data_IF_187527051930
#
_entry.id   IF_187527051930
#
_cell.length_a   1.000
_cell.length_b   1.000
_cell.length_c   1.000
_cell.angle_alpha   90.00
_cell.angle_beta   90.00
_cell.angle_gamma   90.00
#
_symmetry.space_group_name_H-M   'P 1'
#
loop_
_entity.id
_entity.type
_entity.pdbx_description
1 polymer ?
#
# COMPACT_ATOMS: atom_id res chain seq x y z
N UNK A 1 -26.23 14.63 12.37
CA UNK A 1 -26.42 14.10 10.84
C UNK A 1 -25.77 12.48 10.57
N UNK A 2 -26.84 11.90 10.11
CA UNK A 2 -27.23 10.86 10.42
C UNK A 2 -25.63 9.68 9.82
N UNK A 3 -25.27 9.15 10.94
CA UNK A 3 -23.85 8.01 10.97
C UNK A 3 -25.04 7.14 10.65
N UNK A 4 -24.36 6.55 9.07
CA UNK A 4 -25.12 4.96 8.84
C UNK A 4 -25.98 5.38 6.97
N UNK A 5 -24.67 5.07 6.36
CA UNK A 5 -24.96 4.49 5.20
C UNK A 5 -23.52 4.61 4.07
N UNK A 6 -22.33 4.99 4.80
CA UNK A 6 -21.14 4.88 4.36
C UNK A 6 -20.65 3.67 3.59
N UNK A 7 -21.11 2.50 4.00
CA UNK A 7 -20.59 1.28 2.67
C UNK A 7 -21.66 1.48 1.52
N UNK A 8 -23.07 1.93 1.48
CA UNK A 8 -23.74 1.94 0.11
C UNK A 8 -23.38 3.28 0.12
N UNK A 9 -23.27 4.27 0.21
CA UNK A 9 -22.76 5.88 -0.27
C UNK A 9 -21.60 5.33 -1.07
N UNK A 10 -20.54 4.90 -0.81
CA UNK A 10 -19.03 4.30 -1.17
C UNK A 10 -19.56 3.27 -2.02
N UNK A 11 -20.07 2.23 -2.49
CA UNK A 11 -20.21 1.49 -3.37
C UNK A 11 -21.50 2.26 -4.73
N UNK A 12 -22.12 2.84 -4.36
CA UNK A 12 -22.94 4.75 -4.86
C UNK A 12 -22.25 5.06 -6.06
N UNK A 13 -20.74 5.33 -5.45
CA UNK A 13 -19.85 5.94 -5.96
C UNK A 13 -19.40 7.56 -5.23
N UNK A 14 -20.15 8.01 -3.81
CA UNK A 14 -19.53 8.87 -3.29
C UNK A 14 -18.84 8.64 -2.36
N UNK A 15 -17.27 8.37 -3.17
CA UNK A 15 -15.77 8.17 -2.08
C UNK A 15 -15.48 9.18 -2.07
N UNK A 16 -15.03 10.37 -2.30
CA UNK A 16 -14.48 11.89 -1.80
C UNK A 16 -15.64 11.94 -0.33
N UNK A 17 -16.88 11.80 -0.35
CA UNK A 17 -17.46 12.81 0.66
C UNK A 17 -17.33 11.45 1.64
N UNK A 18 -17.66 10.23 1.31
CA UNK A 18 -17.27 9.40 2.98
C UNK A 18 -16.00 9.11 3.17
N UNK A 19 -14.88 9.21 2.45
CA UNK A 19 -13.91 9.51 2.94
C UNK A 19 -13.00 10.75 3.99
N UNK A 20 -14.52 11.78 3.39
CA UNK A 20 -13.63 12.93 3.80
C UNK A 20 -14.64 12.92 5.48
N UNK A 21 -15.65 12.59 5.19
CA UNK A 21 -16.32 12.21 6.88
C UNK A 21 -15.43 11.21 7.64
N UNK A 22 -15.16 9.74 7.33
CA UNK A 22 -14.13 9.38 8.27
C UNK A 22 -12.96 9.72 8.46
N UNK A 23 -12.28 10.75 7.37
CA UNK A 23 -10.97 10.98 7.78
C UNK A 23 -11.53 12.62 9.37
N UNK A 24 -12.62 12.94 9.07
CA UNK A 24 -13.22 13.73 10.04
C UNK A 24 -13.45 13.25 10.88
N UNK A 25 -13.62 11.77 11.35
CA UNK A 25 -13.57 11.49 12.99
C UNK A 25 -12.03 11.27 13.88
N UNK A 26 -11.63 10.89 12.97
CA UNK A 26 -10.02 10.43 13.31
C UNK A 26 -10.21 9.38 14.05
N UNK A 27 -9.48 9.08 15.56
CA UNK A 27 -10.12 7.90 16.72
C UNK A 27 -11.27 8.02 17.13
N UNK A 28 -12.44 8.63 16.51
CA UNK A 28 -13.73 8.25 17.16
C UNK A 28 -14.32 7.09 16.37
N UNK A 29 -13.65 6.95 15.53
CA UNK A 29 -13.91 5.77 14.22
C UNK A 29 -13.94 4.47 15.05
N UNK A 30 -13.05 4.40 16.28
CA UNK A 30 -12.99 3.09 16.58
C UNK A 30 -14.00 2.75 17.58
N UNK A 31 -15.12 4.26 17.68
CA UNK A 31 -16.25 3.36 18.47
C UNK A 31 -17.03 2.09 17.78
N UNK A 32 -17.94 1.23 18.55
CA UNK A 32 -17.95 0.43 17.95
C UNK A 32 -19.08 0.00 16.89
N UNK A 33 -19.92 1.14 16.54
CA UNK A 33 -20.93 1.12 15.95
C UNK A 33 -20.61 1.74 14.78
N UNK A 34 -19.58 2.85 15.01
CA UNK A 34 -18.83 3.28 13.84
C UNK A 34 -18.11 2.75 12.88
N UNK A 35 -17.13 1.62 13.74
CA UNK A 35 -15.73 1.29 13.37
C UNK A 35 -16.55 0.06 12.47
N UNK A 36 -17.65 -0.84 12.80
CA UNK A 36 -17.98 -1.76 12.08
C UNK A 36 -18.63 -1.13 10.44
N UNK A 37 -19.11 -0.13 10.53
CA UNK A 37 -19.19 0.88 8.83
C UNK A 37 -18.04 1.35 8.44
N UNK A 38 -17.34 1.88 9.02
CA UNK A 38 -15.81 2.30 8.58
C UNK A 38 -14.94 1.31 7.94
N UNK A 39 -15.43 0.00 8.88
CA UNK A 39 -14.41 -1.11 8.46
C UNK A 39 -15.15 -1.92 7.30
N UNK A 40 -16.44 -1.55 7.19
CA UNK A 40 -16.53 -2.12 5.60
C UNK A 40 -16.72 -1.26 4.69
N UNK A 41 -16.68 -0.07 4.96
CA UNK A 41 -15.72 0.96 3.67
C UNK A 41 -14.50 0.85 3.06
N UNK A 42 -13.45 0.03 4.49
CA UNK A 42 -11.85 -0.04 3.76
C UNK A 42 -11.72 -1.31 3.54
N UNK A 43 -12.97 -2.38 3.50
CA UNK A 43 -12.99 -3.66 3.65
C UNK A 43 -13.73 -3.34 1.84
N UNK A 44 -14.40 -2.73 1.37
CA UNK A 44 -14.73 -2.45 0.45
C UNK A 44 -13.43 -1.89 -1.05
N UNK A 45 -13.24 -0.88 -0.24
CA UNK A 45 -11.78 -0.33 -0.96
C UNK A 45 -10.60 -1.46 -1.04
N UNK A 46 -10.61 -2.00 0.37
CA UNK A 46 -9.07 -3.16 -0.07
C UNK A 46 -9.79 -4.56 -1.61
N UNK A 47 -11.12 -4.85 -1.38
CA UNK A 47 -11.45 -5.69 -2.60
C UNK A 47 -11.66 -4.78 -3.94
N UNK A 48 -11.85 -2.98 -4.07
CA UNK A 48 -11.42 -2.82 -5.72
C UNK A 48 -9.75 -2.48 -5.96
N UNK A 49 -9.20 -2.46 -4.75
CA UNK A 49 -7.65 -2.10 -4.85
C UNK A 49 -7.01 -3.52 -5.18
N UNK A 50 -7.24 -4.96 -4.83
CA UNK A 50 -7.05 -5.75 -4.87
C UNK A 50 -7.10 -6.35 -6.63
N UNK A 51 -8.54 -6.07 -6.90
CA UNK A 51 -9.18 -5.97 -8.10
C UNK A 51 -8.11 -5.23 -9.11
N UNK A 52 -7.98 -4.09 -8.66
CA UNK A 52 -6.97 -3.13 -10.15
C UNK A 52 -5.61 -4.16 -10.41
N UNK A 53 -4.76 -4.43 -8.62
CA UNK A 53 -3.71 -5.06 -8.67
C UNK A 53 -3.92 -6.06 -10.20
N UNK A 54 -4.73 -7.04 -10.16
CA UNK A 54 -4.62 -8.09 -10.70
C UNK A 54 -5.09 -7.94 -12.04
N UNK A 55 -5.52 -6.73 -12.36
CA UNK A 55 -5.95 -6.34 -13.63
C UNK A 55 -4.57 -5.49 -14.22
N UNK A 56 -3.82 -4.63 -13.16
CA UNK A 56 -2.60 -4.58 -13.63
C UNK A 56 -1.91 -5.62 -14.05
N UNK A 57 -1.46 -6.70 -13.32
CA UNK A 57 -0.60 -7.92 -13.11
C UNK A 57 -0.53 -8.25 -14.80
N UNK A 58 -2.43 -8.17 -15.14
CA UNK A 58 -2.61 -8.75 -16.60
C UNK A 58 -2.28 -7.90 -17.59
N UNK A 59 -2.66 -6.43 -17.35
CA UNK A 59 -1.91 -5.50 -18.71
C UNK A 59 -0.86 -5.49 -18.81
N UNK A 60 0.69 -5.23 -17.89
CA UNK A 60 1.56 -5.59 -17.84
C UNK A 60 2.45 -6.69 -18.56
N UNK A 61 1.50 -7.69 -18.54
CA UNK A 61 2.08 -9.13 -18.82
C UNK A 61 1.58 -9.06 -20.36
N UNK A 62 0.87 -8.43 -20.49
CA UNK A 62 -0.03 -8.22 -22.21
C UNK A 62 0.83 -7.41 -23.01
N UNK A 63 1.46 -6.28 -22.24
CA UNK A 63 2.40 -5.56 -22.75
C UNK A 63 3.68 -5.79 -23.18
N UNK A 64 4.21 -7.17 -22.33
CA UNK A 64 5.52 -7.89 -22.46
C UNK A 64 6.13 -7.32 -20.77
N UNK A 65 5.70 -6.76 -19.85
CA UNK A 65 6.80 -6.38 -18.82
C UNK A 65 6.67 -7.77 -18.22
N UNK A 66 8.65 -7.87 -17.57
CA UNK A 66 8.49 -9.21 -16.92
C UNK A 66 8.97 -8.39 -14.94
N UNK A 67 8.56 -9.17 -14.26
CA UNK A 67 8.05 -9.11 -12.75
C UNK A 67 9.87 -9.85 -12.40
N UNK A 68 10.20 -8.91 -11.37
CA UNK A 68 11.38 -9.89 -10.73
C UNK A 68 12.23 -9.18 -9.84
N UNK A 69 12.78 -9.84 -8.89
CA UNK A 69 13.35 -9.07 -7.82
C UNK A 69 14.19 -8.25 -8.37
N UNK A 70 14.52 -7.17 -7.18
CA UNK A 70 15.30 -6.13 -7.23
C UNK A 70 16.80 -6.15 -6.89
N UNK A 71 17.22 -7.26 -7.63
CA UNK A 71 18.51 -7.87 -7.14
C UNK A 71 18.97 -8.01 -9.02
N UNK A 72 20.59 -8.39 -8.72
CA UNK A 72 21.85 -7.89 -9.92
C UNK A 72 20.90 -9.29 -10.69
N UNK A 73 20.55 -10.71 -10.59
CA UNK A 73 20.11 -11.34 -10.64
C UNK A 73 19.07 -11.54 -11.62
N UNK A 74 17.79 -10.71 -11.13
CA UNK A 74 16.58 -10.38 -11.71
C UNK A 74 15.62 -11.46 -11.64
N UNK A 75 15.99 -12.16 -10.70
CA UNK A 75 14.72 -13.76 -10.77
C UNK A 75 13.39 -13.53 -10.80
N UNK A 76 13.17 -13.89 -11.68
CA UNK A 76 11.35 -13.94 -12.37
C UNK A 76 10.54 -14.42 -10.99
N UNK A 77 9.67 -13.04 -10.75
CA UNK A 77 8.03 -13.50 -9.37
C UNK A 77 7.26 -13.17 -9.92
N UNK A 78 6.59 -13.82 -9.28
CA UNK A 78 4.82 -13.58 -8.80
C UNK A 78 4.79 -11.82 -8.75
N UNK A 79 4.55 -11.39 -9.05
CA UNK A 79 4.05 -9.50 -8.75
C UNK A 79 2.49 -9.43 -7.52
N UNK A 80 2.09 -10.84 -7.36
CA UNK A 80 0.81 -10.91 -6.20
C UNK A 80 0.79 -11.69 -5.61
N UNK A 81 0.84 -12.26 -4.03
CA UNK A 81 0.36 -13.02 -3.44
C UNK A 81 -1.02 -12.48 -2.32
N UNK A 82 -1.91 -13.34 -2.89
CA UNK A 82 -3.47 -12.76 -1.74
C UNK A 82 -3.01 -12.96 -0.02
N UNK A 83 -3.39 -12.33 0.50
CA UNK A 83 -3.76 -12.21 1.78
C UNK A 83 -4.18 -14.10 2.23
N UNK A 84 -2.60 -14.21 3.24
CA UNK A 84 -2.83 -15.54 3.62
C UNK A 84 -3.80 -15.89 4.58
N UNK A 85 -3.90 -17.23 5.38
CA UNK A 85 -4.16 -17.32 6.32
C UNK A 85 -3.73 -17.07 8.20
N UNK A 86 -2.39 -16.79 7.66
CA UNK A 86 -1.60 -15.84 8.81
C UNK A 86 -1.79 -14.16 9.09
N UNK A 87 -2.40 -13.98 8.22
CA UNK A 87 -2.53 -12.49 8.34
C UNK A 87 -3.22 -11.72 9.28
N UNK A 88 -4.36 -12.45 9.93
CA UNK A 88 -5.23 -12.19 11.07
C UNK A 88 -4.34 -12.11 11.96
N UNK A 89 -3.26 -13.04 12.26
CA UNK A 89 -1.95 -12.99 13.49
C UNK A 89 -1.38 -12.36 13.68
N UNK A 90 -0.71 -11.76 12.21
CA UNK A 90 0.32 -10.75 11.30
C UNK A 90 -0.43 -9.28 12.34
N UNK A 91 -1.82 -9.28 11.93
CA UNK A 91 -2.50 -7.98 12.41
C UNK A 91 -2.93 -7.78 13.60
N UNK A 92 -2.97 -8.63 14.34
CA UNK A 92 -3.25 -8.90 16.18
C UNK A 92 -1.92 -8.14 16.66
N UNK A 93 -0.77 -9.04 16.12
CA UNK A 93 0.83 -9.02 16.65
C UNK A 93 0.80 -7.50 16.52
N UNK A 94 0.85 -6.81 15.44
CA UNK A 94 1.01 -5.35 15.06
C UNK A 94 0.10 -4.43 16.08
N UNK A 95 -1.08 -5.27 16.18
CA UNK A 95 -1.92 -4.07 17.04
C UNK A 95 -1.52 -4.22 18.34
N UNK A 96 -1.05 -5.32 18.74
CA UNK A 96 -0.72 -5.39 20.60
C UNK A 96 0.88 -5.22 20.36
N UNK A 97 1.81 -4.90 19.87
CA UNK A 97 3.02 -4.72 19.84
C UNK A 97 3.73 -3.28 19.55
N UNK A 98 2.99 -2.96 18.54
CA UNK A 98 3.25 -1.51 17.77
C UNK A 98 2.23 -0.40 17.82
N UNK A 99 0.53 -0.91 18.60
CA UNK A 99 -0.28 0.04 18.51
C UNK A 99 -1.09 -0.23 17.72
N UNK A 100 -2.67 0.53 17.81
CA UNK A 100 -3.42 0.78 16.81
C UNK A 100 -2.38 1.24 15.39
N UNK A 101 -3.47 0.32 14.27
CA UNK A 101 -3.40 0.59 13.08
C UNK A 101 -3.89 0.79 12.21
N UNK A 102 -3.77 1.68 10.75
CA UNK A 102 -5.42 2.47 10.60
C UNK A 102 -6.21 1.32 9.71
N UNK A 103 -7.50 1.58 9.83
CA UNK A 103 -8.28 0.34 9.32
C UNK A 103 -8.10 0.03 8.03
N UNK A 104 -7.73 1.03 6.85
CA UNK A 104 -7.40 0.84 5.65
C UNK A 104 -6.14 -0.46 5.83
N UNK A 105 -4.78 -0.58 6.63
CA UNK A 105 -4.05 -1.84 7.04
C UNK A 105 -4.18 -2.51 7.39
N UNK A 106 -5.08 -2.94 8.50
CA UNK A 106 -6.11 -3.97 8.35
C UNK A 106 -6.80 -4.94 7.03
N UNK A 107 -7.91 -3.83 6.74
CA UNK A 107 -8.33 -4.20 5.56
C UNK A 107 -7.75 -4.77 4.14
N UNK A 108 -6.30 -4.19 3.72
CA UNK A 108 -5.23 -4.28 3.15
C UNK A 108 -4.70 -5.66 3.24
N UNK A 109 -4.32 -5.71 4.63
CA UNK A 109 -3.57 -7.01 4.88
C UNK A 109 -4.69 -8.38 4.93
N UNK A 110 -5.63 -8.20 5.64
CA UNK A 110 -6.88 -9.37 5.42
C UNK A 110 -7.17 -9.73 3.99
N UNK A 111 -7.10 -8.36 2.68
CA UNK A 111 -8.04 -8.90 1.62
C UNK A 111 -7.05 -8.64 0.85
N UNK A 112 -6.19 -8.16 0.41
CA UNK A 112 -5.15 -7.60 -0.51
C UNK A 112 -4.01 -8.71 -0.35
N UNK A 113 -3.09 -8.73 0.51
CA UNK A 113 -1.68 -9.60 0.55
C UNK A 113 -0.78 -9.09 -0.14
N UNK A 114 -0.13 -9.46 -0.52
CA UNK A 114 1.50 -8.80 -0.75
C UNK A 114 1.09 -8.23 -2.13
N UNK A 115 2.05 -7.29 -2.76
CA UNK A 115 2.15 -6.57 -4.37
C UNK A 115 3.72 -6.38 -3.92
N UNK A 116 4.39 -7.03 -5.37
CA UNK A 116 5.56 -6.25 -6.17
C UNK A 116 5.79 -6.26 -7.22
N UNK A 117 5.43 -5.15 -8.48
CA UNK A 117 5.05 -4.44 -9.39
C UNK A 117 6.81 -4.49 -10.19
N UNK A 118 7.60 -4.71 -9.30
CA UNK A 118 9.16 -4.14 -9.54
C UNK A 118 9.73 -4.96 -10.79
N UNK A 119 10.29 -4.29 -11.63
CA UNK A 119 10.13 -5.33 -12.98
C UNK A 119 10.72 -4.14 -14.53
N UNK A 120 10.66 -4.76 -15.03
CA UNK A 120 11.35 -4.03 -16.63
C UNK A 120 10.44 -4.31 -17.48
N UNK A 121 10.97 -3.39 -18.95
CA UNK A 121 10.56 -3.50 -20.34
C UNK A 121 10.75 -3.25 -20.92
N UNK A 122 11.29 -3.86 -21.85
CA UNK A 122 12.45 -3.99 -23.08
C UNK A 122 12.31 -2.98 -23.86
N UNK A 123 10.94 -2.74 -24.34
CA UNK A 123 10.78 -1.52 -24.88
C UNK A 123 10.91 -0.15 -24.64
N UNK A 124 10.55 -0.12 -23.01
CA UNK A 124 10.32 1.06 -21.94
C UNK A 124 11.12 0.89 -20.71
N UNK A 125 12.94 1.00 -20.76
CA UNK A 125 13.17 0.75 -19.86
C UNK A 125 12.90 1.95 -18.63
N UNK A 126 12.62 3.05 -18.98
CA UNK A 126 12.24 4.01 -17.69
C UNK A 126 11.56 3.64 -16.76
N UNK A 127 10.52 2.42 -17.03
CA UNK A 127 9.83 2.02 -16.31
C UNK A 127 10.27 1.22 -14.96
N UNK A 128 11.39 0.71 -15.06
CA UNK A 128 12.20 0.22 -13.96
C UNK A 128 12.09 1.28 -12.44
N UNK A 129 12.50 2.41 -13.31
CA UNK A 129 12.99 3.75 -11.99
C UNK A 129 10.76 4.63 -11.72
N UNK A 130 9.61 3.78 -12.78
CA UNK A 130 9.08 5.05 -12.76
C UNK A 130 8.23 4.53 -10.68
N UNK A 131 9.02 4.01 -9.49
CA UNK A 131 8.44 4.00 -8.63
C UNK A 131 7.14 3.03 -8.58
N UNK A 132 7.31 1.68 -9.07
CA UNK A 132 6.03 0.42 -9.44
C UNK A 132 5.34 0.29 -7.64
N UNK A 133 3.95 0.31 -7.70
CA UNK A 133 3.88 -0.38 -6.73
C UNK A 133 4.46 -1.48 -5.89
N UNK A 134 4.28 -1.28 -4.53
CA UNK A 134 5.34 -2.23 -3.65
C UNK A 134 4.34 -2.02 -2.03
N UNK A 135 3.57 -3.40 -1.45
CA UNK A 135 2.97 -3.21 -0.18
C UNK A 135 3.28 -4.66 -0.18
N UNK A 136 4.01 -4.87 0.83
CA UNK A 136 4.24 -6.25 1.15
C UNK A 136 4.65 -6.17 2.74
N UNK A 137 3.61 -7.00 4.02
CA UNK A 137 3.40 -7.25 4.83
C UNK A 137 3.41 -8.40 5.51
N UNK A 138 3.01 -9.32 4.56
CA UNK A 138 3.47 -11.05 5.09
C UNK A 138 4.62 -11.63 4.90
N UNK A 139 5.73 -10.44 4.06
CA UNK A 139 7.07 -11.00 2.95
C UNK A 139 6.71 -12.57 2.58
N UNK A 140 5.78 -12.24 1.85
CA UNK A 140 5.30 -13.68 1.13
C UNK A 140 6.39 -14.22 -0.13
N UNK A 141 7.41 -13.22 -0.24
CA UNK A 141 9.01 -13.19 -1.19
C UNK A 141 9.82 -14.01 -0.03
N UNK A 142 9.62 -13.87 1.02
CA UNK A 142 10.78 -14.03 1.83
C UNK A 142 10.10 -15.79 3.17
N UNK A 143 10.21 -16.24 3.03
CA UNK A 143 9.52 -17.62 3.54
C UNK A 143 10.26 -17.83 4.62
N UNK A 144 11.22 -17.79 4.93
CA UNK A 144 12.30 -18.12 5.81
C UNK A 144 12.42 -16.92 6.49
N UNK A 145 11.52 -15.42 6.61
CA UNK A 145 11.62 -14.28 7.57
C UNK A 145 10.04 -14.33 7.88
N UNK A 146 10.26 -14.12 9.95
CA UNK A 146 9.59 -13.79 10.09
C UNK A 146 9.30 -12.70 10.43
N UNK A 147 8.13 -11.76 9.26
CA UNK A 147 7.63 -10.29 9.96
C UNK A 147 7.47 -9.99 10.58
N UNK A 148 6.86 -10.26 12.08
CA UNK A 148 6.92 -10.00 13.21
C UNK A 148 8.09 -9.23 13.79
N UNK A 149 9.22 -10.12 13.63
CA UNK A 149 10.68 -10.00 14.21
C UNK A 149 11.48 -9.06 13.58
N UNK A 150 11.01 -9.18 11.97
CA UNK A 150 11.66 -8.38 10.92
C UNK A 150 10.53 -6.38 11.58
N UNK A 151 9.77 -6.71 12.09
CA UNK A 151 8.96 -5.09 12.47
C UNK A 151 9.17 -4.83 13.91
N UNK A 152 10.04 -6.04 14.58
CA UNK A 152 9.77 -5.08 16.07
C UNK A 152 11.47 -4.81 15.88
N UNK A 153 12.77 -5.83 15.36
CA UNK A 153 13.85 -5.07 14.85
C UNK A 153 14.00 -3.31 14.41
N UNK A 154 12.81 -3.22 13.45
CA UNK A 154 12.86 -1.91 12.76
C UNK A 154 12.39 -0.73 13.66
N UNK A 155 10.75 -1.28 14.62
CA UNK A 155 10.73 -0.53 15.93
C UNK A 155 11.68 -0.10 16.95
N UNK A 156 12.54 -1.42 17.18
CA UNK A 156 13.81 -1.23 18.28
C UNK A 156 14.64 -0.26 17.38
N UNK A 157 15.09 -0.24 16.47
CA UNK A 157 15.76 0.77 15.59
C UNK A 157 15.26 2.18 16.21
N UNK A 158 14.46 1.93 14.97
CA UNK A 158 13.42 3.44 15.72
C UNK A 158 13.49 4.13 16.89
N UNK A 159 13.15 3.42 18.07
CA UNK A 159 13.16 3.83 19.55
C UNK A 159 14.49 4.30 20.04
N UNK A 160 15.34 3.81 19.40
CA UNK A 160 16.63 4.01 20.12
C UNK A 160 17.16 5.20 19.37
N UNK A 161 16.83 5.82 17.91
CA UNK A 161 17.31 6.88 17.26
C UNK A 161 16.16 7.97 18.16
N UNK A 162 14.64 7.58 18.40
CA UNK A 162 13.68 8.87 18.79
C UNK A 162 14.20 9.36 20.06
N UNK A 163 15.39 8.48 21.28
CA UNK A 163 15.39 8.45 21.88
C UNK A 163 16.56 9.39 22.60
N UNK A 164 17.41 10.14 21.31
CA UNK A 164 18.57 10.65 20.75
C UNK A 164 17.99 11.68 20.06
N UNK A 165 17.06 11.58 19.46
CA UNK A 165 16.37 12.61 18.91
C UNK A 165 14.95 12.67 18.71
N UNK A 166 14.66 13.87 19.06
CA UNK A 166 13.30 14.81 19.50
C UNK A 166 12.63 14.74 18.39
N UNK A 167 13.68 15.07 16.72
CA UNK A 167 13.06 15.65 15.97
C UNK A 167 12.52 13.66 14.78
N UNK A 168 12.72 12.40 15.35
CA UNK A 168 12.57 11.52 14.65
C UNK A 168 11.13 11.33 14.16
N UNK A 169 10.24 11.89 14.56
CA UNK A 169 8.58 11.54 14.44
C UNK A 169 8.13 9.97 14.85
N UNK A 170 7.14 9.89 14.49
CA UNK A 170 6.01 8.64 14.64
C UNK A 170 7.18 7.42 14.02
N UNK A 171 7.21 6.03 14.47
CA UNK A 171 7.59 5.03 13.71
C UNK A 171 6.90 4.92 12.49
N UNK A 172 7.82 4.31 11.20
CA UNK A 172 7.02 4.30 9.94
C UNK A 172 7.21 2.89 9.87
N UNK A 173 5.71 1.96 9.99
CA UNK A 173 5.82 0.60 9.44
C UNK A 173 6.38 0.34 8.42
N UNK A 174 7.78 -0.42 8.14
CA UNK A 174 8.14 -0.37 6.52
C UNK A 174 7.61 -1.36 6.03
N UNK A 175 6.38 -0.97 4.40
CA UNK A 175 6.06 -2.15 3.79
C UNK A 175 6.13 -2.16 2.49
N UNK A 176 6.94 -1.20 1.93
CA UNK A 176 7.94 -0.79 0.37
C UNK A 176 9.18 -0.47 0.77
N UNK A 177 10.16 -0.83 -0.37
CA UNK A 177 11.03 0.05 -0.49
C UNK A 177 10.90 1.10 -1.06
N UNK A 178 11.78 2.03 -0.74
CA UNK A 178 11.84 3.26 -1.57
C UNK A 178 12.15 3.13 -2.65
N UNK A 179 12.14 3.72 -3.99
CA UNK A 179 11.94 4.12 -5.38
C UNK A 179 13.10 3.81 -5.77
N UNK A 180 14.38 4.40 -5.14
CA UNK A 180 15.77 3.86 -5.73
C UNK A 180 15.85 2.12 -5.38
N UNK A 181 15.68 1.56 -4.18
CA UNK A 181 15.74 0.84 -4.15
C UNK A 181 14.99 -0.43 -5.12
N UNK A 182 13.47 -0.23 -5.45
CA UNK A 182 13.04 -0.90 -5.82
C UNK A 182 13.65 -0.85 -7.75
N UNK A 183 14.23 0.23 -7.91
CA UNK A 183 15.11 0.20 -9.23
C UNK A 183 16.47 -0.32 -9.22
N UNK A 184 16.70 -1.26 -8.18
CA UNK A 184 17.86 -1.97 -7.55
C UNK A 184 19.44 -1.14 -7.36
N UNK A 185 19.01 0.55 -7.27
CA UNK A 185 20.33 1.16 -6.56
C UNK A 185 20.19 1.30 -4.84
N UNK A 186 20.68 1.90 -4.27
CA UNK A 186 20.82 2.21 -3.05
C UNK A 186 20.11 3.36 -2.89
N UNK A 187 19.27 3.31 -1.84
CA UNK A 187 18.17 4.11 -1.51
C UNK A 187 17.87 4.47 -0.46
N UNK A 188 16.82 5.02 0.33
CA UNK A 188 16.69 6.07 1.43
C UNK A 188 15.87 5.30 2.40
N UNK A 189 15.07 5.74 3.08
CA UNK A 189 14.10 4.98 4.02
C UNK A 189 12.84 4.50 3.29
N UNK A 190 12.37 3.43 3.65
CA UNK A 190 11.52 2.53 3.70
C UNK A 190 10.03 3.26 3.72
N UNK A 191 8.89 2.98 2.12
CA UNK A 191 7.64 3.64 2.43
C UNK A 191 7.44 2.76 3.24
N UNK A 192 5.85 3.24 4.10
CA UNK A 192 5.34 2.79 5.15
C UNK A 192 4.21 3.81 5.81
N UNK A 193 3.25 2.85 6.41
CA UNK A 193 2.30 4.01 7.77
C UNK A 193 2.84 4.48 9.26
N UNK A 194 3.11 5.65 9.11
CA UNK A 194 2.88 6.30 10.88
C UNK A 194 1.87 5.51 11.11
N UNK A 195 2.92 4.95 12.39
CA UNK A 195 1.70 4.44 13.18
C UNK A 195 2.44 4.49 14.94
N UNK A 196 1.94 4.30 15.98
CA UNK A 196 0.61 4.06 15.73
C UNK A 196 -0.73 5.03 15.54
N UNK A 197 -1.61 4.65 14.52
CA UNK A 197 -2.50 5.53 14.28
C UNK A 197 -4.01 4.98 14.45
N UNK A 198 -5.10 5.37 15.18
CA UNK A 198 -5.99 4.83 14.93
C UNK A 198 -7.54 5.06 13.83
N UNK A 199 -6.88 5.92 13.07
CA UNK A 199 -7.90 6.59 11.73
C UNK A 199 -8.44 5.43 11.14
N UNK A 200 -9.32 5.77 10.24
CA UNK A 200 -10.06 5.14 9.21
C UNK A 200 -8.75 4.91 8.17
N UNK A 201 -7.69 5.90 7.63
CA UNK A 201 -7.05 6.10 6.60
C UNK A 201 -5.59 6.76 7.55
N UNK A 202 -4.84 5.67 7.35
CA UNK A 202 -3.41 6.26 7.49
C UNK A 202 -2.64 7.56 6.87
N UNK A 203 -1.68 7.67 7.50
CA UNK A 203 -0.35 8.89 7.04
C UNK A 203 0.44 7.71 6.03
N UNK A 204 0.75 7.81 5.00
CA UNK A 204 1.59 6.92 4.22
C UNK A 204 2.25 7.87 3.48
N UNK A 205 3.93 7.61 4.29
CA UNK A 205 5.06 7.92 3.99
C UNK A 205 5.61 7.30 2.64
N UNK A 206 5.65 8.40 1.79
CA UNK A 206 6.31 8.30 0.59
C UNK A 206 7.43 9.18 0.51
N UNK A 207 7.59 9.51 -1.27
CA UNK A 207 8.32 11.32 -1.32
C UNK A 207 7.43 11.88 -0.79
N UNK A 208 5.94 12.29 -0.82
CA UNK A 208 5.37 13.32 -0.12
C UNK A 208 4.89 12.48 0.91
N UNK A 209 4.10 12.43 1.71
CA UNK A 209 3.43 12.64 2.86
C UNK A 209 2.03 12.11 2.36
N UNK A 210 0.56 11.53 2.44
CA UNK A 210 -0.64 11.43 2.18
C UNK A 210 -1.36 10.20 2.38
N UNK A 211 -2.41 10.44 2.74
CA UNK A 211 -3.29 9.25 2.62
C UNK A 211 -3.20 8.15 2.24
N UNK A 212 -3.60 6.52 2.45
CA UNK A 212 -3.16 5.35 1.78
C UNK A 212 -3.80 5.66 0.75
N UNK A 213 -5.32 5.89 0.61
CA UNK A 213 -5.76 5.90 -0.39
C UNK A 213 -5.61 6.66 -1.32
N UNK A 214 -5.36 8.35 -0.60
CA UNK A 214 -5.14 8.93 -2.13
C UNK A 214 -3.43 8.37 -2.65
N UNK A 215 -2.57 8.38 -2.14
CA UNK A 215 -1.54 6.95 -2.48
C UNK A 215 -1.52 6.12 -3.55
N UNK A 216 -2.71 5.02 -2.94
CA UNK A 216 -3.03 4.48 -4.05
C UNK A 216 -3.90 4.82 -5.36
N UNK A 217 -4.51 5.79 -5.19
CA UNK A 217 -5.35 6.52 -6.05
C UNK A 217 -4.51 7.36 -7.22
N UNK A 218 -3.72 7.73 -6.52
CA UNK A 218 -2.22 8.27 -7.68
C UNK A 218 -1.39 7.06 -8.30
N UNK A 219 -1.08 6.31 -7.62
CA UNK A 219 0.13 5.44 -8.72
C UNK A 219 -1.16 4.42 -9.43
N UNK A 220 -2.39 3.96 -9.07
CA UNK A 220 -3.30 3.15 -9.92
C UNK A 220 -3.60 4.30 -10.98
N UNK A 221 -4.02 5.25 -10.91
CA UNK A 221 -4.27 6.13 -12.08
C UNK A 221 -3.25 6.36 -13.28
N UNK A 222 -1.91 6.13 -12.35
CA UNK A 222 -0.48 6.18 -13.54
C UNK A 222 -0.43 4.48 -13.39
N UNK A 223 -1.47 3.67 -13.73
CA UNK A 223 -0.97 2.27 -14.52
C UNK A 223 -0.23 1.29 -13.60
N UNK A 224 -0.17 1.50 -12.06
CA UNK A 224 0.75 1.08 -10.83
C UNK A 224 2.26 1.74 -10.90
N UNK A 225 2.16 2.72 -11.48
CA UNK A 225 3.49 3.43 -10.91
C UNK A 225 3.52 5.29 -10.03
N UNK A 226 3.87 5.57 -9.13
CA UNK A 226 4.07 7.12 -8.74
C UNK A 226 4.73 7.88 -9.60
N UNK A 227 5.49 7.72 -10.26
CA UNK A 227 6.26 8.29 -10.77
C UNK A 227 6.20 8.15 -12.24
N UNK A 228 5.50 8.66 -13.11
CA UNK A 228 5.03 8.41 -14.75
C UNK A 228 6.11 8.71 -15.27
N UNK A 229 7.33 8.08 -16.17
CA UNK A 229 8.00 8.96 -17.23
C UNK A 229 7.02 10.13 -18.51
N UNK A 230 7.53 11.38 -18.66
CA UNK A 230 6.92 12.12 -19.51
C UNK A 230 7.15 11.59 -20.86
N UNK A 231 5.90 11.62 -21.57
CA UNK A 231 5.80 11.56 -23.35
C UNK A 231 4.71 11.08 -23.37
N UNK A 232 4.13 11.33 -24.41
CA UNK A 232 3.04 10.90 -25.67
C UNK A 232 2.77 9.06 -25.81
N UNK A 233 3.80 8.21 -26.04
CA UNK A 233 3.61 7.08 -26.49
C UNK A 233 4.07 6.62 -24.74
N UNK A 234 3.91 6.89 -23.36
CA UNK A 234 4.06 6.64 -22.00
C UNK A 234 2.87 6.93 -21.66
N UNK A 235 2.15 8.57 -22.03
CA UNK A 235 0.65 8.79 -21.38
C UNK A 235 -0.20 7.63 -22.31
N UNK A 236 0.15 6.95 -23.48
CA UNK A 236 -0.90 6.03 -24.14
C UNK A 236 -0.62 4.82 -23.33
N UNK A 237 0.24 4.00 -22.92
CA UNK A 237 0.36 3.73 -22.19
C UNK A 237 -0.33 3.24 -21.38
N UNK A 238 -0.25 4.49 -20.12
CA UNK A 238 -0.68 4.39 -19.01
C UNK A 238 -1.93 4.53 -19.17
N UNK A 239 -2.85 5.30 -20.08
CA UNK A 239 -3.99 4.87 -20.22
C UNK A 239 -4.69 3.70 -20.11
N UNK A 240 -3.93 3.00 -21.02
CA UNK A 240 -4.43 1.35 -21.71
C UNK A 240 -4.16 0.76 -20.14
N UNK A 241 -2.90 0.59 -19.32
CA UNK A 241 -2.75 0.23 -18.41
C UNK A 241 -3.83 0.50 -16.84
N UNK A 242 -4.46 1.59 -17.09
CA UNK A 242 -5.13 2.20 -16.24
C UNK A 242 -6.92 1.76 -16.63
N UNK A 243 -6.84 1.40 -17.91
CA UNK A 243 -8.00 1.09 -18.55
C UNK A 243 -9.28 -0.17 -17.58
N UNK A 244 -10.52 0.30 -17.19
CA UNK A 244 -11.20 -0.80 -16.48
C UNK A 244 -10.79 -0.65 -14.82
N UNK A 245 -9.48 -0.20 -14.49
CA UNK A 245 -9.63 0.21 -13.17
C UNK A 245 -10.81 0.74 -12.55
N UNK A 246 -10.90 0.56 -11.09
CA UNK A 246 -12.54 0.86 -9.99
C UNK A 246 -11.60 1.92 -9.14
N UNK A 247 -12.31 3.37 -9.00
CA UNK A 247 -11.69 3.82 -8.03
C UNK A 247 -12.13 4.03 -6.69
N UNK A 248 -11.18 4.19 -5.90
CA UNK A 248 -10.81 3.80 -4.46
C UNK A 248 -11.56 5.13 -3.88
#
# INVERSE_FOLDING_TARGET
MGFGDWPQRYRAGDREGVWAELSGLGADVRDTEIQTQAQSVCDEMALRARYNVRLLERHLKAEGFVFHSNDDQRTPVDPFRPASPEAPRLLAWLEMELGPVPLVLSSWLRLVGDVWLVGTHPAWPELSGADPLVIELEGSRYPDMEMSEYFASEHEAWAEEAAHNPGAGSFVLPVSPDRLHKANLSGGQPYGFRIPCSDADGVFTAPAEMSFVSYLNLVLENGGFAAWPPGDAMARLKNRLADGMLAL
#
